data_IF_096701305967
#
_entry.id   IF_096701305967
#
_cell.length_a   1.000
_cell.length_b   1.000
_cell.length_c   1.000
_cell.angle_alpha   90.00
_cell.angle_beta   90.00
_cell.angle_gamma   90.00
#
_symmetry.space_group_name_H-M   'P 1'
#
loop_
_entity.id
_entity.type
_entity.pdbx_description
1 polymer ?
#
# COMPACT_ATOMS: atom_id res chain seq x y z
N UNK A 1 49.50 -40.02 -72.88
CA UNK A 1 48.75 -38.75 -72.81
C UNK A 1 47.46 -39.04 -71.79
N UNK A 2 48.15 -38.57 -70.05
CA UNK A 2 47.15 -38.71 -69.47
C UNK A 2 45.95 -37.73 -69.08
N UNK A 3 44.86 -37.77 -69.12
CA UNK A 3 44.02 -36.75 -69.09
C UNK A 3 43.73 -36.78 -67.59
N UNK A 4 43.88 -35.62 -66.68
CA UNK A 4 43.60 -35.70 -65.07
C UNK A 4 42.18 -34.56 -65.00
N UNK A 5 41.34 -35.61 -64.25
CA UNK A 5 39.66 -35.43 -63.77
C UNK A 5 39.31 -33.78 -63.07
N UNK A 6 38.70 -32.91 -63.38
CA UNK A 6 38.57 -31.60 -62.67
C UNK A 6 38.09 -31.89 -61.51
N UNK A 7 38.38 -31.54 -60.37
CA UNK A 7 36.65 -31.85 -58.97
C UNK A 7 35.86 -30.37 -59.22
N UNK A 8 35.13 -30.29 -59.32
CA UNK A 8 33.79 -29.16 -58.91
C UNK A 8 33.97 -29.46 -57.35
N UNK A 9 34.23 -27.99 -56.53
CA UNK A 9 34.33 -28.12 -55.47
C UNK A 9 32.55 -27.33 -55.41
N UNK A 10 31.94 -27.61 -55.31
CA UNK A 10 30.39 -27.55 -54.48
C UNK A 10 30.58 -26.47 -52.88
N UNK A 11 30.28 -25.69 -52.62
CA UNK A 11 30.01 -24.10 -52.18
C UNK A 11 28.76 -24.64 -51.70
N UNK A 12 28.44 -24.94 -50.18
CA UNK A 12 27.15 -25.10 -49.59
C UNK A 12 27.03 -23.94 -48.73
N UNK A 13 26.59 -22.82 -48.72
CA UNK A 13 25.56 -21.72 -48.63
C UNK A 13 24.62 -22.24 -47.42
N UNK A 14 24.96 -22.55 -45.98
CA UNK A 14 24.69 -22.56 -45.21
C UNK A 14 23.76 -21.05 -44.60
N UNK A 15 22.56 -20.95 -45.33
CA UNK A 15 21.35 -20.04 -44.70
C UNK A 15 21.23 -20.29 -43.05
N UNK A 16 21.69 -19.31 -42.03
CA UNK A 16 21.54 -19.46 -41.24
C UNK A 16 20.00 -18.65 -40.60
N UNK A 17 19.29 -19.18 -40.06
CA UNK A 17 17.93 -18.46 -39.86
C UNK A 17 18.15 -17.91 -38.70
N UNK A 18 18.55 -16.92 -38.46
CA UNK A 18 18.47 -15.44 -37.38
C UNK A 18 16.87 -15.76 -36.53
N UNK A 19 16.48 -16.82 -35.67
CA UNK A 19 15.45 -16.60 -34.81
C UNK A 19 15.48 -15.08 -34.22
N UNK A 20 14.90 -14.90 -34.46
CA UNK A 20 14.73 -13.48 -33.48
C UNK A 20 13.70 -13.53 -32.20
N UNK A 21 14.96 -13.24 -31.01
CA UNK A 21 14.47 -13.93 -29.74
C UNK A 21 13.68 -12.35 -29.80
N UNK A 22 12.41 -12.25 -29.48
CA UNK A 22 11.39 -10.84 -29.52
C UNK A 22 11.53 -10.99 -27.76
N UNK A 23 12.41 -9.92 -27.64
CA UNK A 23 12.28 -9.54 -26.01
C UNK A 23 11.18 -9.19 -25.53
N UNK A 24 10.70 -10.45 -24.85
CA UNK A 24 8.71 -10.10 -24.34
C UNK A 24 9.15 -8.60 -24.14
N UNK A 25 8.68 -7.74 -24.17
CA UNK A 25 8.69 -6.11 -23.60
C UNK A 25 8.07 -6.72 -22.28
N UNK A 26 9.28 -5.59 -21.32
CA UNK A 26 9.04 -5.59 -19.78
C UNK A 26 7.49 -5.10 -19.83
N UNK A 27 6.80 -5.44 -19.14
CA UNK A 27 5.16 -5.02 -18.80
C UNK A 27 5.52 -3.15 -18.48
N UNK A 28 4.68 -2.38 -19.01
CA UNK A 28 4.26 -1.22 -18.83
C UNK A 28 4.37 -1.03 -17.20
N UNK A 29 4.89 -0.22 -16.21
CA UNK A 29 5.06 0.12 -14.98
C UNK A 29 3.28 0.77 -14.75
N UNK A 30 3.19 0.00 -13.61
CA UNK A 30 1.29 0.42 -13.33
C UNK A 30 1.58 1.89 -13.10
N UNK A 31 0.26 2.31 -13.37
CA UNK A 31 0.04 3.87 -13.04
C UNK A 31 -0.42 4.06 -11.53
N UNK A 32 0.16 4.75 -10.73
CA UNK A 32 -0.51 4.86 -9.54
C UNK A 32 -0.99 6.73 -9.23
N UNK A 33 -2.05 6.96 -8.34
CA UNK A 33 -2.37 8.03 -8.33
C UNK A 33 -2.30 8.69 -6.85
N UNK A 34 -1.19 8.99 -6.10
CA UNK A 34 -1.40 8.91 -4.56
C UNK A 34 -1.59 10.60 -4.39
N UNK A 35 -2.85 10.14 -3.78
CA UNK A 35 -3.73 11.54 -3.35
C UNK A 35 -3.29 11.97 -1.38
N UNK A 36 -2.65 12.96 -1.49
CA UNK A 36 -1.73 13.31 -0.12
C UNK A 36 -2.43 14.68 0.23
N UNK A 37 -3.85 15.09 -0.02
CA UNK A 37 -4.62 16.21 0.23
C UNK A 37 -5.16 16.26 1.70
N UNK A 38 -4.68 17.23 2.69
CA UNK A 38 -4.96 17.54 3.73
C UNK A 38 -6.55 18.64 4.16
N UNK A 39 -7.62 18.00 4.59
CA UNK A 39 -8.83 18.80 4.86
C UNK A 39 -8.74 19.12 6.02
N UNK A 40 -7.90 18.51 7.14
CA UNK A 40 -8.09 18.38 8.11
C UNK A 40 -6.57 18.63 8.76
N UNK A 41 -5.88 17.66 9.72
CA UNK A 41 -4.60 18.06 9.74
C UNK A 41 -3.68 17.71 8.93
N UNK A 42 -2.38 18.80 8.71
CA UNK A 42 -1.53 18.48 7.48
C UNK A 42 -0.29 17.78 8.41
N UNK A 43 -0.20 16.34 8.22
CA UNK A 43 1.20 16.11 8.30
C UNK A 43 2.42 16.51 7.90
N UNK A 44 3.30 16.59 8.25
CA UNK A 44 4.83 17.03 8.13
C UNK A 44 5.05 16.04 6.88
N UNK A 45 5.20 14.77 6.70
CA UNK A 45 5.46 13.87 5.44
C UNK A 45 4.89 14.03 4.21
N UNK A 46 3.32 15.23 4.50
CA UNK A 46 2.52 15.12 3.21
C UNK A 46 2.64 17.12 2.58
N UNK A 47 3.12 17.79 4.06
CA UNK A 47 3.23 19.23 3.84
C UNK A 47 4.57 19.45 2.92
N UNK A 48 4.55 19.88 1.37
CA UNK A 48 5.60 20.48 0.62
C UNK A 48 5.85 21.63 0.87
N UNK A 49 5.38 22.58 1.77
CA UNK A 49 6.22 23.52 2.05
C UNK A 49 6.73 24.18 1.08
N UNK A 50 6.13 24.81 0.04
CA UNK A 50 6.71 25.24 -1.00
C UNK A 50 6.90 24.73 -1.89
N UNK A 51 7.72 23.48 -1.86
CA UNK A 51 8.45 22.22 -2.47
C UNK A 51 7.34 21.83 -3.38
N UNK A 52 7.99 20.98 -4.82
CA UNK A 52 7.14 20.40 -5.68
C UNK A 52 6.42 18.93 -5.26
N UNK A 53 7.02 18.42 -4.13
CA UNK A 53 6.90 17.16 -3.72
C UNK A 53 7.21 17.35 -1.86
N UNK A 54 6.11 16.38 -1.43
CA UNK A 54 6.63 16.14 0.21
C UNK A 54 7.23 14.62 0.42
N UNK A 55 8.04 14.56 1.54
CA UNK A 55 8.47 13.77 1.96
C UNK A 55 8.08 12.12 1.14
N UNK A 56 6.99 12.35 1.60
CA UNK A 56 6.18 10.99 1.67
C UNK A 56 5.69 10.28 -0.31
N UNK A 57 5.36 11.59 -0.63
CA UNK A 57 5.45 12.01 -2.26
C UNK A 57 6.80 11.39 -3.06
N UNK A 58 8.00 12.28 -2.70
CA UNK A 58 9.13 11.71 -3.29
C UNK A 58 9.67 10.60 -2.83
N UNK A 59 9.29 10.11 -2.05
CA UNK A 59 9.59 8.15 -1.36
C UNK A 59 9.07 7.45 -2.40
N UNK A 60 7.85 7.36 -2.86
CA UNK A 60 6.90 6.54 -3.39
C UNK A 60 7.48 7.05 -4.83
N UNK A 61 7.34 8.33 -5.64
CA UNK A 61 7.79 8.38 -6.50
C UNK A 61 9.62 8.14 -6.90
N UNK A 62 10.48 7.89 -5.97
CA UNK A 62 11.63 6.71 -6.28
C UNK A 62 11.71 5.85 -5.81
N UNK A 63 10.36 4.69 -5.11
CA UNK A 63 10.36 3.60 -5.20
C UNK A 63 9.82 2.93 -6.50
N UNK A 64 9.40 3.77 -6.97
CA UNK A 64 8.41 3.04 -8.17
C UNK A 64 9.68 3.26 -9.37
N UNK A 65 10.55 4.56 -9.49
CA UNK A 65 11.69 4.91 -10.42
C UNK A 65 12.44 3.23 -10.07
N UNK A 66 12.87 3.14 -9.16
CA UNK A 66 14.01 2.08 -8.59
C UNK A 66 13.92 0.71 -8.82
N UNK A 67 12.48 0.21 -8.55
CA UNK A 67 11.79 -0.83 -8.76
C UNK A 67 11.22 -1.21 -10.27
N UNK A 68 10.76 -0.11 -10.98
CA UNK A 68 9.82 -0.10 -12.60
C UNK A 68 8.87 -0.85 -12.35
N UNK A 69 8.27 -0.95 -11.12
CA UNK A 69 7.09 -1.80 -10.94
C UNK A 69 5.86 -0.85 -11.12
N UNK A 70 5.99 0.66 -10.83
CA UNK A 70 4.98 1.65 -10.99
C UNK A 70 5.22 3.04 -11.14
N UNK A 71 4.55 4.15 -12.11
CA UNK A 71 4.59 5.43 -12.15
C UNK A 71 4.03 5.84 -10.68
N UNK A 72 4.13 7.27 -10.17
CA UNK A 72 3.26 8.17 -9.48
C UNK A 72 3.42 9.43 -9.87
N UNK A 73 1.65 9.46 -9.66
CA UNK A 73 1.34 11.10 -9.61
C UNK A 73 0.52 11.52 -8.87
N UNK A 74 1.39 12.46 -7.90
CA UNK A 74 0.87 13.22 -6.56
C UNK A 74 0.03 14.10 -7.00
N UNK A 75 -1.04 13.95 -5.93
CA UNK A 75 -2.02 14.67 -6.07
C UNK A 75 -2.01 15.71 -4.48
N UNK A 76 -2.57 17.26 -4.50
CA UNK A 76 -3.40 17.33 -3.50
C UNK A 76 -4.67 18.27 -3.32
N UNK A 77 -5.21 18.07 -4.54
CA UNK A 77 -6.66 18.49 -5.16
C UNK A 77 -7.42 17.24 -5.54
N UNK A 78 -8.01 16.69 -4.73
CA UNK A 78 -9.09 15.74 -5.33
C UNK A 78 -10.23 15.75 -6.08
N UNK A 79 -11.20 17.57 -6.04
CA UNK A 79 -12.04 17.62 -7.05
C UNK A 79 -11.63 17.81 -8.59
N UNK A 80 -10.82 18.00 -8.59
CA UNK A 80 -9.59 17.96 -9.75
C UNK A 80 -9.01 16.23 -10.55
N UNK A 81 -8.76 15.72 -9.49
CA UNK A 81 -7.61 14.55 -9.69
C UNK A 81 -8.19 13.44 -9.34
N UNK A 82 -9.60 13.43 -8.63
CA UNK A 82 -10.55 12.25 -8.47
C UNK A 82 -11.61 12.03 -9.14
N UNK A 83 -11.26 11.99 -10.35
CA UNK A 83 -12.50 11.79 -10.78
C UNK A 83 -12.75 10.42 -11.69
N UNK A 84 -13.95 9.96 -11.76
CA UNK A 84 -14.21 8.40 -12.81
C UNK A 84 -13.39 8.18 -14.05
N UNK A 85 -13.26 9.41 -14.72
CA UNK A 85 -12.25 9.56 -15.96
C UNK A 85 -11.14 9.54 -15.85
N UNK A 86 -10.38 10.25 -14.62
CA UNK A 86 -9.18 9.91 -14.82
C UNK A 86 -8.96 8.96 -14.01
N UNK A 87 -9.65 8.24 -12.77
CA UNK A 87 -9.26 6.83 -12.60
C UNK A 87 -9.19 5.88 -13.39
N UNK A 88 -9.51 5.94 -14.53
CA UNK A 88 -9.09 4.43 -15.78
C UNK A 88 -7.88 5.00 -15.75
N UNK A 89 -6.88 5.65 -15.23
CA UNK A 89 -5.73 5.74 -15.77
C UNK A 89 -4.79 5.05 -15.42
N UNK A 90 -5.16 4.67 -13.54
CA UNK A 90 -4.75 4.17 -13.07
C UNK A 90 -5.04 2.78 -12.07
N UNK A 91 -3.69 2.16 -11.76
CA UNK A 91 -3.94 0.63 -11.16
C UNK A 91 -4.03 0.70 -9.90
N UNK A 92 -3.80 1.83 -9.03
CA UNK A 92 -3.43 1.86 -7.50
C UNK A 92 -3.70 3.85 -7.59
N UNK A 93 -4.89 3.04 -5.96
CA UNK A 93 -4.92 4.80 -5.86
C UNK A 93 -4.61 4.98 -3.56
N UNK A 94 -3.48 5.51 -3.71
CA UNK A 94 -2.44 5.43 -2.41
C UNK A 94 -3.20 6.98 -1.68
N UNK A 95 -3.49 6.46 -0.89
CA UNK A 95 -4.21 7.79 0.35
C UNK A 95 -3.12 8.16 1.13
N UNK A 96 -2.59 9.20 1.80
CA UNK A 96 -2.29 9.79 2.64
C UNK A 96 -3.01 11.39 3.37
N UNK A 97 -4.33 11.25 3.75
CA UNK A 97 -4.97 12.10 3.55
C UNK A 97 -5.68 12.10 4.45
N UNK A 98 -6.63 13.61 5.24
CA UNK A 98 -7.13 13.56 6.35
C UNK A 98 -7.73 14.77 6.26
N UNK A 99 -9.67 14.86 6.43
CA UNK A 99 -10.21 15.05 7.27
C UNK A 99 -11.88 15.19 5.68
N UNK A 100 -12.56 15.86 5.12
CA UNK A 100 -13.37 15.62 4.44
C UNK A 100 -13.09 15.84 2.72
N UNK A 101 -12.90 14.99 2.03
CA UNK A 101 -12.16 15.55 0.51
C UNK A 101 -12.98 15.88 -0.40
N UNK A 102 -12.83 16.89 -1.18
CA UNK A 102 -13.75 17.32 -2.26
C UNK A 102 -13.77 16.26 -3.19
N UNK A 103 -14.65 15.07 -3.22
CA UNK A 103 -14.63 14.30 -3.39
C UNK A 103 -16.25 13.99 -4.73
N UNK A 104 -16.39 14.17 -5.52
CA UNK A 104 -18.12 14.27 -5.39
C UNK A 104 -18.90 12.50 -5.47
N UNK A 105 -20.16 12.46 -4.98
CA UNK A 105 -20.30 11.44 -4.85
C UNK A 105 -20.64 10.69 -6.23
N UNK A 106 -20.91 10.77 -7.15
CA UNK A 106 -20.69 9.51 -8.64
C UNK A 106 -18.65 9.13 -8.42
N UNK A 107 -17.89 9.92 -8.36
CA UNK A 107 -16.44 9.81 -8.36
C UNK A 107 -16.52 8.61 -7.63
N UNK A 108 -17.08 9.01 -6.18
CA UNK A 108 -17.00 7.99 -4.72
C UNK A 108 -17.65 6.62 -5.48
N UNK A 109 -18.84 6.31 -5.76
CA UNK A 109 -19.38 5.94 -6.24
C UNK A 109 -19.04 4.66 -7.24
N UNK A 110 -18.20 5.77 -8.29
CA UNK A 110 -16.86 4.56 -9.67
C UNK A 110 -16.08 4.28 -8.60
N UNK A 111 -15.47 4.87 -8.17
CA UNK A 111 -14.33 4.38 -7.15
C UNK A 111 -14.30 2.83 -6.62
N UNK A 112 -15.34 2.58 -5.54
CA UNK A 112 -15.77 1.77 -4.84
C UNK A 112 -16.81 0.79 -5.39
N UNK A 113 -17.55 0.71 -6.07
CA UNK A 113 -18.67 0.08 -6.75
C UNK A 113 -18.18 -0.77 -8.19
N UNK A 114 -17.04 0.22 -8.98
CA UNK A 114 -16.45 -0.45 -10.20
C UNK A 114 -15.07 -0.50 -10.73
N UNK A 115 -14.49 0.60 -9.65
CA UNK A 115 -13.31 0.41 -10.03
C UNK A 115 -11.63 -0.12 -9.15
N UNK A 116 -12.52 0.34 -8.27
CA UNK A 116 -12.38 -0.67 -7.09
C UNK A 116 -12.00 -2.41 -6.95
N UNK A 117 -13.14 -2.74 -7.47
CA UNK A 117 -13.40 -4.07 -7.62
C UNK A 117 -12.83 -5.07 -8.90
N UNK A 118 -12.18 -4.04 -9.48
CA UNK A 118 -11.38 -4.49 -10.82
C UNK A 118 -10.41 -5.36 -10.43
N UNK A 119 -10.12 -6.17 -10.99
CA UNK A 119 -8.66 -7.42 -10.95
C UNK A 119 -7.44 -6.75 -11.09
N UNK A 120 -6.26 -6.73 -10.39
CA UNK A 120 -5.08 -5.69 -10.55
C UNK A 120 -5.75 -4.06 -9.84
N UNK A 121 -6.40 -3.89 -9.72
CA UNK A 121 -6.60 -2.67 -9.16
C UNK A 121 -6.84 -2.42 -7.60
N UNK A 122 -6.29 -1.72 -6.69
CA UNK A 122 -6.70 -1.32 -5.49
C UNK A 122 -6.03 -0.30 -4.52
N UNK A 123 -6.07 0.00 -3.58
CA UNK A 123 -6.49 0.93 -2.22
C UNK A 123 -5.36 0.42 -1.78
N UNK A 124 -4.55 1.69 -1.42
CA UNK A 124 -3.24 1.60 -0.43
C UNK A 124 -3.16 2.58 1.02
N UNK A 125 -3.80 2.36 1.69
CA UNK A 125 -3.97 3.67 3.00
C UNK A 125 -2.50 3.94 3.96
N UNK A 126 -2.18 4.99 4.23
CA UNK A 126 -0.97 4.89 4.70
C UNK A 126 -1.63 6.20 6.25
N UNK A 127 -0.91 5.73 7.18
CA UNK A 127 -1.29 6.54 8.67
C UNK A 127 -2.48 7.33 8.77
N UNK A 128 -2.74 8.36 8.32
CA UNK A 128 -3.69 9.32 8.38
C UNK A 128 -4.85 9.09 7.72
N UNK A 129 -4.68 8.82 6.96
CA UNK A 129 -5.92 7.54 5.45
C UNK A 129 -6.98 7.22 6.25
N UNK A 130 -7.04 7.10 7.98
CA UNK A 130 -7.73 6.64 8.42
C UNK A 130 -8.42 7.84 9.08
N UNK A 131 -8.08 8.83 8.81
CA UNK A 131 -8.79 10.26 9.41
C UNK A 131 -8.94 11.33 8.69
N UNK A 132 -9.13 10.24 7.58
CA UNK A 132 -10.70 11.05 6.19
C UNK A 132 -11.46 10.35 6.47
N UNK A 133 -12.61 11.32 6.47
CA UNK A 133 -13.91 11.06 6.80
C UNK A 133 -14.50 10.40 8.14
N UNK A 134 -14.63 11.18 8.92
CA UNK A 134 -14.22 10.51 10.39
C UNK A 134 -15.74 10.36 10.38
N UNK A 135 -16.19 10.00 11.84
CA UNK A 135 -17.60 9.17 12.35
C UNK A 135 -18.54 9.86 12.16
N UNK A 136 -18.48 11.87 11.94
CA UNK A 136 -19.87 12.65 12.50
C UNK A 136 -19.42 13.16 10.89
N UNK A 137 -18.76 13.26 9.67
CA UNK A 137 -18.27 13.32 8.81
C UNK A 137 -19.15 12.98 7.37
N UNK A 138 -19.97 14.05 6.67
CA UNK A 138 -20.44 13.65 5.59
C UNK A 138 -19.93 13.05 4.60
N UNK A 139 -20.47 11.19 4.31
CA UNK A 139 -19.73 10.39 3.75
C UNK A 139 -18.73 9.82 4.64
N UNK A 140 -18.98 9.45 6.13
CA UNK A 140 -18.04 8.72 6.32
C UNK A 140 -18.31 7.08 6.18
N UNK A 141 -19.50 6.67 6.11
CA UNK A 141 -19.56 5.45 5.79
C UNK A 141 -19.10 4.69 4.78
N UNK A 142 -18.93 5.17 3.28
CA UNK A 142 -18.37 4.87 2.49
C UNK A 142 -16.80 4.74 2.46
N UNK A 143 -15.92 5.63 3.22
CA UNK A 143 -14.76 5.58 3.48
C UNK A 143 -14.39 4.39 4.26
N UNK A 144 -15.14 4.68 5.63
CA UNK A 144 -14.88 3.74 7.40
C UNK A 144 -14.67 2.29 6.42
N UNK A 145 -15.95 1.95 5.49
CA UNK A 145 -15.76 0.38 4.34
C UNK A 145 -14.75 0.44 4.35
N UNK A 146 -13.84 0.54 3.35
CA UNK A 146 -12.57 0.58 2.62
C UNK A 146 -11.41 0.66 3.69
N UNK A 147 -11.28 1.77 4.44
CA UNK A 147 -10.12 2.40 5.28
C UNK A 147 -9.79 0.93 6.31
N UNK A 148 -11.42 0.51 6.75
CA UNK A 148 -11.45 -0.50 7.51
C UNK A 148 -11.28 0.07 9.40
N UNK A 149 -11.54 1.21 9.53
CA UNK A 149 -11.05 1.59 10.86
C UNK A 149 -11.29 3.31 10.45
N UNK A 150 -11.77 3.44 11.63
CA UNK A 150 -11.63 5.48 11.59
C UNK A 150 -10.85 5.78 12.78
N UNK A 151 -10.19 6.58 12.91
CA UNK A 151 -8.65 7.16 13.71
C UNK A 151 -9.82 7.79 15.07
N UNK A 152 -9.40 7.35 16.34
CA UNK A 152 -10.17 7.92 17.13
C UNK A 152 -8.57 7.95 18.32
N UNK A 153 -7.64 8.64 18.06
CA UNK A 153 -7.07 9.29 18.68
C UNK A 153 -5.31 8.50 18.30
N UNK A 154 -3.87 9.09 19.01
CA UNK A 154 -3.06 8.56 18.93
C UNK A 154 -2.25 8.62 20.16
N UNK A 155 -2.08 7.70 21.22
CA UNK A 155 -1.67 7.31 22.45
C UNK A 155 -0.05 7.12 22.59
N UNK A 156 0.19 6.45 21.47
CA UNK A 156 2.54 6.58 20.93
C UNK A 156 2.18 7.66 19.80
N UNK A 157 2.78 9.03 20.15
CA UNK A 157 3.03 10.28 19.53
C UNK A 157 3.88 9.61 19.02
N UNK A 158 4.53 10.63 17.77
CA UNK A 158 6.01 10.82 17.12
C UNK A 158 6.78 10.45 17.55
N UNK A 159 7.38 10.66 18.89
CA UNK A 159 8.28 10.82 19.51
C UNK A 159 8.60 9.06 20.06
N UNK A 160 7.33 8.30 20.25
CA UNK A 160 7.69 6.97 20.84
C UNK A 160 8.15 6.35 20.04
N UNK A 161 8.99 5.36 20.58
CA UNK A 161 9.41 3.84 20.09
C UNK A 161 8.72 2.49 20.33
N UNK A 162 7.96 2.20 19.13
CA UNK A 162 6.92 0.95 19.69
C UNK A 162 7.59 -0.14 19.10
N UNK A 163 6.90 -1.49 19.67
CA UNK A 163 7.17 -2.42 19.14
C UNK A 163 6.24 -3.43 18.50
N UNK A 164 6.48 -3.62 17.19
CA UNK A 164 5.23 -4.23 16.40
C UNK A 164 5.51 -5.79 16.52
N UNK A 165 4.31 -6.62 16.70
CA UNK A 165 4.20 -8.08 16.01
C UNK A 165 3.72 -8.68 14.77
N UNK A 166 4.41 -9.18 14.04
CA UNK A 166 3.69 -9.53 12.53
C UNK A 166 3.34 -10.49 13.16
N UNK A 167 1.79 -10.72 12.33
CA UNK A 167 0.98 -11.94 12.51
C UNK A 167 1.07 -12.80 11.18
N UNK A 168 1.57 -12.34 10.10
CA UNK A 168 1.39 -13.15 9.05
C UNK A 168 3.21 -13.03 8.21
N UNK A 169 3.65 -13.94 8.67
CA UNK A 169 4.86 -13.47 8.03
C UNK A 169 4.91 -14.18 6.25
N UNK A 170 3.89 -15.06 5.92
CA UNK A 170 3.45 -15.58 4.72
C UNK A 170 3.40 -14.33 3.68
N UNK A 171 2.39 -13.34 4.02
CA UNK A 171 2.17 -12.18 3.62
C UNK A 171 3.49 -11.74 2.30
N UNK A 172 2.99 -10.97 1.00
CA UNK A 172 4.05 -10.51 0.71
C UNK A 172 4.88 -9.41 1.28
N UNK A 173 3.33 -8.51 1.71
CA UNK A 173 4.10 -6.88 2.71
C UNK A 173 4.97 -7.10 3.86
N UNK A 174 4.38 -8.77 4.43
CA UNK A 174 5.60 -9.00 5.70
C UNK A 174 6.66 -9.44 5.47
N UNK A 175 7.01 -10.35 4.41
CA UNK A 175 8.48 -10.48 4.41
C UNK A 175 9.48 -9.81 4.82
N UNK A 176 9.48 -8.57 4.89
CA UNK A 176 10.41 -7.80 4.97
C UNK A 176 10.62 -7.27 6.48
N UNK A 177 9.82 -7.93 7.09
CA UNK A 177 9.98 -7.78 8.81
C UNK A 177 10.47 -8.68 9.06
N UNK A 178 10.93 -9.01 10.67
CA UNK A 178 10.87 -10.01 11.36
C UNK A 178 9.61 -10.59 12.07
N UNK A 179 9.71 -11.10 13.62
CA UNK A 179 8.65 -11.69 13.90
C UNK A 179 8.05 -10.53 14.87
N UNK A 180 8.67 -9.64 14.98
CA UNK A 180 9.21 -8.24 15.84
C UNK A 180 9.75 -6.91 15.04
N UNK A 181 9.22 -5.87 14.93
CA UNK A 181 9.78 -4.77 14.68
C UNK A 181 9.73 -3.73 15.43
N UNK A 182 10.28 -2.62 15.59
CA UNK A 182 11.19 -1.61 16.26
C UNK A 182 10.77 -0.38 15.42
N UNK A 183 10.14 0.20 15.69
CA UNK A 183 9.80 1.90 15.01
C UNK A 183 9.60 3.06 15.98
N UNK A 184 10.45 4.36 15.64
CA UNK A 184 9.66 5.32 16.14
C UNK A 184 8.74 6.25 15.15
N UNK A 185 7.55 6.04 15.64
CA UNK A 185 6.49 7.16 14.38
C UNK A 185 4.92 6.98 15.52
N UNK A 186 3.92 7.66 14.92
CA UNK A 186 3.05 7.73 15.53
C UNK A 186 2.43 6.71 15.30
N UNK A 187 1.42 5.94 15.85
CA UNK A 187 0.43 5.10 15.75
C UNK A 187 -0.88 5.38 16.14
N UNK A 188 -1.83 5.54 15.47
CA UNK A 188 -3.43 5.34 15.86
C UNK A 188 -3.78 4.01 16.51
N UNK A 189 -4.73 4.78 16.98
CA UNK A 189 -6.19 3.81 17.55
C UNK A 189 -7.34 3.94 17.28
N UNK A 190 -8.09 2.87 16.96
CA UNK A 190 -9.40 3.47 15.82
C UNK A 190 -10.39 2.87 16.51
N UNK A 191 -11.63 3.46 16.16
CA UNK A 191 -13.11 3.71 16.56
C UNK A 191 -13.43 2.58 15.13
N UNK A 192 -14.43 2.12 15.50
CA UNK A 192 -15.52 1.18 14.46
C UNK A 192 -14.68 0.66 13.64
N UNK A 193 -13.50 -0.23 14.24
CA UNK A 193 -12.91 -1.28 13.96
C UNK A 193 -13.82 -2.98 13.70
N UNK A 194 -13.80 -3.64 12.68
CA UNK A 194 -14.14 -4.82 12.36
C UNK A 194 -13.93 -5.60 12.02
N UNK A 195 -13.26 -6.52 12.95
CA UNK A 195 -12.32 -8.24 12.65
C UNK A 195 -12.61 -9.04 11.43
N UNK A 196 -13.78 -9.24 11.44
CA UNK A 196 -14.32 -10.14 10.78
C UNK A 196 -14.15 -9.76 9.15
N UNK A 197 -13.67 -8.29 8.78
CA UNK A 197 -13.79 -7.57 7.50
C UNK A 197 -12.19 -7.60 6.95
N UNK A 198 -11.21 -7.96 7.73
CA UNK A 198 -10.11 -7.85 7.48
C UNK A 198 -9.04 -8.87 7.93
N UNK A 199 -7.94 -9.23 7.11
CA UNK A 199 -6.58 -9.68 7.78
C UNK A 199 -5.78 -8.78 8.38
N UNK A 200 -5.25 -9.09 9.55
CA UNK A 200 -4.60 -8.40 10.51
C UNK A 200 -3.47 -8.89 10.12
N UNK A 201 -2.30 -7.88 9.73
CA UNK A 201 -0.75 -8.33 9.49
C UNK A 201 0.06 -7.93 10.18
N UNK A 202 -0.02 -7.07 11.30
CA UNK A 202 0.67 -6.76 12.35
C UNK A 202 0.07 -5.75 12.95
N UNK A 203 0.05 -6.13 14.49
CA UNK A 203 -0.29 -5.11 15.49
C UNK A 203 0.92 -4.47 16.67
N UNK A 204 0.41 -3.61 17.81
CA UNK A 204 1.20 -3.56 18.69
C UNK A 204 1.45 -4.43 19.46
N UNK A 205 2.48 -4.63 20.37
CA UNK A 205 2.98 -5.30 21.12
C UNK A 205 3.09 -4.68 22.59
N UNK A 206 1.07 -4.69 22.68
CA UNK A 206 1.01 -4.23 24.09
C UNK A 206 1.90 -4.19 25.04
N UNK A 207 2.46 -5.55 25.32
CA UNK A 207 3.32 -6.09 26.61
C UNK A 207 4.45 -5.28 26.58
N UNK A 208 5.08 -4.77 25.31
CA UNK A 208 6.46 -4.31 25.14
C UNK A 208 5.90 -2.51 24.58
N UNK A 209 4.91 -2.28 24.71
CA UNK A 209 4.56 -0.73 24.09
C UNK A 209 4.62 0.14 25.83
N UNK A 210 4.58 1.84 25.34
CA UNK A 210 4.12 2.18 26.44
C UNK A 210 3.91 3.94 25.83
N UNK A 211 2.85 4.22 26.11
CA UNK A 211 1.65 3.66 27.20
C UNK A 211 0.66 2.42 26.90
N UNK A 212 0.45 1.83 27.81
CA UNK A 212 0.14 0.23 27.59
C UNK A 212 -1.35 1.15 27.76
N UNK A 213 -2.14 -0.09 26.34
CA UNK A 213 -4.14 -0.13 26.54
C UNK A 213 -4.01 -1.81 26.84
N UNK A 214 -5.73 -1.76 26.94
CA UNK A 214 -6.30 -3.02 27.00
C UNK A 214 -7.33 -3.56 26.00
N UNK A 215 -6.48 -3.04 24.83
CA UNK A 215 -7.40 -3.52 23.67
C UNK A 215 -6.35 -3.42 22.64
N UNK A 216 -7.06 -4.16 21.51
CA UNK A 216 -5.95 -4.54 20.51
C UNK A 216 -5.92 -3.57 19.83
N UNK A 217 -4.81 -3.44 19.06
CA UNK A 217 -4.32 -1.90 17.91
C UNK A 217 -3.67 -2.66 16.83
N UNK A 218 -4.45 -2.86 15.78
CA UNK A 218 -3.92 -3.22 14.47
C UNK A 218 -2.94 -1.93 13.78
N UNK A 219 -1.56 -2.54 13.30
CA UNK A 219 -1.01 -2.10 12.26
C UNK A 219 -1.15 -1.72 11.26
N UNK A 220 -1.24 -3.02 10.56
CA UNK A 220 -1.45 -3.31 9.12
C UNK A 220 -2.28 -4.09 8.88
N UNK A 221 -3.29 -4.30 7.58
CA UNK A 221 -4.10 -4.82 7.51
C UNK A 221 -4.43 -5.05 6.15
N UNK A 222 -5.52 -6.05 5.34
CA UNK A 222 -5.30 -5.95 4.28
C UNK A 222 -6.76 -6.97 3.72
N UNK A 223 -7.51 -6.47 2.90
CA UNK A 223 -8.98 -7.53 2.31
C UNK A 223 -8.60 -7.69 0.44
N UNK A 224 -9.70 -8.58 0.15
CA UNK A 224 -10.06 -8.22 -1.03
C UNK A 224 -11.57 -7.49 -0.80
N UNK A 225 -11.69 -6.84 -2.13
CA UNK A 225 -12.64 -5.88 -2.55
C UNK A 225 -13.20 -6.00 -3.50
N UNK A 226 -14.35 -7.05 -4.44
CA UNK A 226 -14.71 -7.60 -5.22
C UNK A 226 -13.18 -8.38 -6.12
N UNK A 227 -12.77 -8.30 -7.00
CA UNK A 227 -11.41 -8.93 -7.25
C UNK A 227 -10.58 -7.85 -7.42
N UNK A 228 -10.44 -6.70 -6.43
CA UNK A 228 -9.25 -5.48 -6.00
C UNK A 228 -8.89 -5.82 -4.99
N UNK A 229 -7.86 -5.43 -4.21
CA UNK A 229 -7.70 -5.19 -3.44
C UNK A 229 -7.05 -4.31 -2.34
N UNK A 230 -7.33 -4.11 -0.76
CA UNK A 230 -6.94 -3.27 0.12
C UNK A 230 -6.16 -3.56 1.00
N UNK A 231 -4.90 -2.26 1.02
CA UNK A 231 -3.77 -2.68 2.11
C UNK A 231 -4.07 -1.37 3.03
N UNK A 232 -4.02 -1.56 4.26
CA UNK A 232 -3.63 -0.48 4.66
C UNK A 232 -2.70 -0.47 6.24
N UNK A 233 -1.34 0.58 6.09
CA UNK A 233 -0.62 0.88 6.76
C UNK A 233 -0.03 1.80 7.80
N UNK A 234 -0.69 1.85 9.37
CA UNK A 234 -0.77 2.66 10.15
C UNK A 234 1.02 3.96 10.14
N UNK A 235 1.57 3.16 9.53
CA UNK A 235 3.03 4.07 9.38
C UNK A 235 3.54 5.05 8.94
N UNK A 236 3.80 6.08 8.79
CA UNK A 236 3.74 6.91 8.03
C UNK A 236 3.92 8.86 8.60
N UNK A 237 4.00 8.77 10.02
CA UNK A 237 4.17 10.14 10.22
C UNK A 237 5.18 10.72 10.54
N UNK A 238 6.07 9.84 10.68
CA UNK A 238 7.65 10.45 10.60
C UNK A 238 8.13 10.40 9.45
N UNK A 239 8.89 11.80 8.82
CA UNK A 239 9.69 11.38 7.66
C UNK A 239 10.38 10.67 7.29
N UNK A 240 11.02 9.76 8.48
CA UNK A 240 12.26 9.08 8.60
C UNK A 240 11.51 7.80 8.25
N UNK A 241 10.37 7.51 8.42
CA UNK A 241 9.39 6.35 8.38
C UNK A 241 9.12 6.12 6.67
N UNK A 242 8.65 7.10 5.94
CA UNK A 242 9.54 7.34 4.11
C UNK A 242 10.87 6.92 3.82
N UNK A 243 12.11 7.11 4.77
CA UNK A 243 13.13 6.43 4.17
C UNK A 243 13.59 5.41 4.81
N UNK A 244 13.05 4.42 5.68
CA UNK A 244 12.98 3.25 6.03
C UNK A 244 12.65 2.16 5.51
N UNK A 245 14.24 1.56 4.69
CA UNK A 245 14.50 0.48 3.61
C UNK A 245 13.40 -0.69 4.14
N UNK A 246 13.20 -1.14 5.22
CA UNK A 246 12.10 -2.43 6.00
C UNK A 246 10.82 -1.80 5.38
N UNK A 247 10.46 -0.70 5.89
CA UNK A 247 9.22 0.00 5.00
C UNK A 247 8.83 0.07 3.68
N UNK A 248 10.22 0.87 3.32
CA UNK A 248 9.45 0.61 1.64
C UNK A 248 9.41 -0.37 0.95
N UNK A 249 10.30 -1.34 1.57
CA UNK A 249 10.29 -2.60 1.16
C UNK A 249 9.10 -3.33 1.13
N UNK A 250 8.34 -3.30 2.45
CA UNK A 250 7.25 -3.92 2.48
C UNK A 250 6.29 -3.23 1.78
N UNK A 251 6.11 -1.89 1.24
CA UNK A 251 5.17 -1.02 0.61
C UNK A 251 5.37 -1.65 -0.71
N UNK A 252 6.38 -1.50 -1.52
CA UNK A 252 6.66 -2.51 -2.70
C UNK A 252 5.97 -3.81 -2.71
N UNK A 253 6.31 -4.28 -1.88
CA UNK A 253 5.49 -5.84 -2.08
C UNK A 253 4.32 -5.79 -1.63
N UNK A 254 3.42 -4.79 -1.06
CA UNK A 254 1.92 -4.22 -1.09
C UNK A 254 1.61 -4.13 -2.49
N UNK A 255 2.25 -3.46 -3.03
CA UNK A 255 2.33 -2.88 -4.57
C UNK A 255 2.13 -4.03 -5.21
N UNK A 256 3.23 -5.28 -5.38
CA UNK A 256 3.18 -6.37 -6.00
C UNK A 256 1.97 -7.28 -5.67
N UNK A 257 1.14 -7.22 -4.67
CA UNK A 257 0.27 -7.75 -4.27
C UNK A 257 -1.06 -7.69 -4.39
N UNK A 258 -1.13 -6.21 -4.81
CA UNK A 258 -2.51 -5.23 -4.97
C UNK A 258 -2.59 -5.15 -6.89
N UNK A 259 -1.38 -5.70 -7.38
CA UNK A 259 -0.94 -5.82 -8.38
C UNK A 259 -1.33 -7.71 -9.01
N UNK A 260 -1.35 -8.19 -8.29
CA UNK A 260 -1.48 -9.83 -8.51
C UNK A 260 -0.19 -10.44 -8.85
N UNK A 261 0.87 -9.56 -8.93
CA UNK A 261 2.18 -10.23 -9.14
C UNK A 261 2.80 -11.03 -8.08
N UNK A 262 2.44 -10.71 -6.83
CA UNK A 262 2.80 -11.81 -5.65
C UNK A 262 1.09 -12.20 -5.01
N UNK A 263 0.90 -13.47 -4.88
CA UNK A 263 0.10 -14.38 -4.40
C UNK A 263 0.23 -14.22 -2.27
N UNK A 264 -0.30 -13.59 -1.95
CA UNK A 264 -0.82 -13.57 -0.73
C UNK A 264 -2.48 -13.53 0.20
N UNK A 265 -2.40 -14.34 1.59
CA UNK A 265 -4.06 -14.68 2.01
C UNK A 265 -4.67 -12.77 2.27
N UNK A 266 -6.14 -12.79 2.02
CA UNK A 266 -6.97 -11.90 2.46
C UNK A 266 -7.85 -12.16 3.31
N UNK A 267 -7.71 -13.49 3.39
CA UNK A 267 -9.39 -14.30 4.50
C UNK A 267 -9.07 -13.23 5.38
N UNK A 268 -9.99 -12.86 6.45
CA UNK A 268 -10.11 -12.04 7.55
C UNK A 268 -9.63 -13.40 8.79
N UNK A 269 -9.26 -12.87 9.56
CA UNK A 269 -8.15 -13.50 10.75
C UNK A 269 -8.88 -12.72 12.17
N UNK A 270 -9.90 -12.79 12.11
CA UNK A 270 -10.67 -12.08 13.54
C UNK A 270 -10.01 -12.76 14.97
N UNK A 271 -9.62 -14.22 15.18
CA UNK A 271 -8.80 -14.62 15.83
C UNK A 271 -7.72 -14.05 16.21
N UNK A 272 -7.04 -13.76 15.35
CA UNK A 272 -5.35 -12.84 16.09
C UNK A 272 -6.20 -11.64 16.68
N UNK A 273 -7.13 -11.09 16.07
CA UNK A 273 -7.77 -9.72 17.03
C UNK A 273 -8.45 -10.08 18.67
N UNK A 274 -8.69 -10.71 18.50
CA UNK A 274 -9.30 -11.87 20.10
C UNK A 274 -7.83 -11.80 20.87
N UNK A 275 -6.96 -12.68 19.97
CA UNK A 275 -5.30 -13.23 21.07
C UNK A 275 -4.93 -12.06 21.59
N UNK A 276 -4.86 -10.81 20.70
CA UNK A 276 -4.36 -9.43 20.78
C UNK A 276 -4.50 -8.73 21.90
N UNK A 277 -6.29 -8.95 21.84
CA UNK A 277 -7.14 -7.88 22.75
C UNK A 277 -6.69 -8.72 24.38
N UNK A 278 -7.02 -9.83 24.47
CA UNK A 278 -6.34 -10.75 25.45
C UNK A 278 -5.22 -10.45 26.12
N UNK A 279 -4.13 -10.53 25.60
CA UNK A 279 -2.43 -9.89 25.40
C UNK A 279 -2.61 -8.53 26.11
N UNK A 280 -3.40 -7.86 25.15
CA UNK A 280 -3.27 -6.23 26.08
C UNK A 280 -4.01 -5.92 27.25
N UNK A 281 -5.22 -6.93 27.76
CA UNK A 281 -5.76 -6.82 28.71
C UNK A 281 -4.78 -7.67 29.73
N UNK A 282 -4.12 -8.62 29.57
CA UNK A 282 -2.98 -8.86 30.46
C UNK A 282 -1.87 -8.12 30.75
N UNK A 283 -1.68 -7.30 29.93
CA UNK A 283 -0.31 -6.31 29.96
C UNK A 283 -0.72 -5.05 31.19
N UNK A 284 -2.24 -4.90 30.99
CA UNK A 284 -2.57 -3.84 31.95
C UNK A 284 -2.78 -3.93 33.34
N UNK A 285 -2.49 -5.26 33.41
CA UNK A 285 -3.09 -5.80 34.90
C UNK A 285 -1.71 -6.04 35.34
#
# INVERSE_FOLDING_TARGET
MRTMPRILLAVAVVAGSYVGVERLGAAEPARVLFVTQSKGFRHGSVNRGGKKLAAAEIAMTQLGQQTRLFTVDCTQDCQADFTAANLKKYKIVMFYTTGVLPIAEKDRDYFVNTWLKTRGHGYIGFHSATDTYRTKDPGHRWYQEIAGGTFNGHPWGAGTTVTIRVHDKSHPAMKPFGAEFRIKDEIYQYVNWVPKNVRVLMSLDMSKCNPKRPYHVPVAWCRDWGRGKIYYSNLGHNPATWTNKVVLKSTENAVRWVLNLDEGNATPNPSVSKAEEAKAKAAVK
#
